data_IF_344725134229
#
_entry.id   IF_344725134229
#
_cell.length_a   1.000
_cell.length_b   1.000
_cell.length_c   1.000
_cell.angle_alpha   90.00
_cell.angle_beta   90.00
_cell.angle_gamma   90.00
#
_symmetry.space_group_name_H-M   'P 1'
#
loop_
_entity.id
_entity.type
_entity.pdbx_description
1 polymer ?
#
# COMPACT_ATOMS: atom_id res chain seq x y z
N UNK A 1 -15.00 -43.29 26.64
CA UNK A 1 -13.84 -42.85 25.55
C UNK A 1 -12.46 -42.86 26.11
N UNK A 2 -11.69 -42.96 25.03
CA UNK A 2 -10.58 -42.80 24.98
C UNK A 2 -9.85 -41.41 24.94
N UNK A 3 -9.20 -40.90 26.47
CA UNK A 3 -8.83 -38.98 26.46
C UNK A 3 -8.07 -38.57 25.18
N UNK A 4 -8.29 -37.76 24.60
CA UNK A 4 -7.56 -36.99 23.55
C UNK A 4 -6.66 -36.62 23.92
N UNK A 5 -5.49 -36.89 24.38
CA UNK A 5 -4.47 -36.14 24.87
C UNK A 5 -3.28 -36.46 24.05
N UNK A 6 -2.59 -35.29 23.71
CA UNK A 6 -1.52 -35.06 22.61
C UNK A 6 -0.22 -35.87 23.20
N UNK A 7 -0.08 -37.12 22.23
CA UNK A 7 1.27 -37.69 22.74
C UNK A 7 2.17 -37.27 21.77
N UNK A 8 3.60 -37.55 22.49
CA UNK A 8 4.56 -37.66 20.81
C UNK A 8 4.22 -38.78 20.03
N UNK A 9 3.60 -40.10 20.14
CA UNK A 9 2.96 -40.57 18.63
C UNK A 9 2.58 -40.19 18.07
N UNK A 10 1.17 -39.58 18.64
CA UNK A 10 0.37 -38.44 17.51
C UNK A 10 0.79 -37.34 17.02
N UNK A 11 2.39 -36.65 17.70
CA UNK A 11 2.89 -35.75 17.07
C UNK A 11 3.46 -36.52 15.49
N UNK A 12 4.23 -37.64 16.12
CA UNK A 12 5.10 -37.99 14.92
C UNK A 12 4.50 -38.64 13.77
N UNK A 13 2.77 -39.27 13.92
CA UNK A 13 1.91 -39.64 13.07
C UNK A 13 1.77 -38.17 12.30
N UNK A 14 1.32 -37.07 12.57
CA UNK A 14 0.94 -35.79 12.33
C UNK A 14 2.27 -35.04 11.06
N UNK A 15 3.55 -35.04 11.84
CA UNK A 15 4.77 -34.87 11.09
C UNK A 15 4.76 -35.91 10.05
N UNK A 16 4.34 -37.07 9.75
CA UNK A 16 4.43 -37.97 9.13
C UNK A 16 3.15 -38.08 7.83
N UNK A 17 2.51 -37.79 8.00
CA UNK A 17 0.85 -36.94 7.52
C UNK A 17 0.84 -35.83 6.87
N UNK A 18 1.91 -34.81 7.14
CA UNK A 18 2.20 -33.49 6.63
C UNK A 18 3.23 -33.72 5.49
N UNK A 19 4.65 -34.97 5.88
CA UNK A 19 5.06 -35.01 5.00
C UNK A 19 4.23 -35.42 3.81
N UNK A 20 3.46 -36.65 4.18
CA UNK A 20 2.86 -36.90 2.49
C UNK A 20 1.57 -36.55 2.01
N UNK A 21 1.68 -35.27 2.59
CA UNK A 21 0.71 -33.84 1.94
C UNK A 21 1.75 -33.15 1.47
N UNK A 22 2.80 -33.22 0.86
CA UNK A 22 3.72 -32.32 0.57
C UNK A 22 3.81 -31.21 0.68
N UNK A 23 4.38 -30.93 2.35
CA UNK A 23 4.14 -30.00 2.69
C UNK A 23 5.66 -29.26 3.29
N UNK A 24 6.16 -28.06 2.82
CA UNK A 24 7.13 -28.24 3.17
C UNK A 24 7.93 -28.03 4.47
N UNK A 25 9.16 -28.46 4.66
CA UNK A 25 9.96 -28.50 6.12
C UNK A 25 9.82 -27.24 6.82
N UNK A 26 9.80 -25.96 6.63
CA UNK A 26 9.73 -25.65 7.25
C UNK A 26 8.13 -25.06 7.59
N UNK A 27 7.31 -25.48 7.04
CA UNK A 27 5.85 -25.86 7.27
C UNK A 27 5.40 -26.73 8.37
N UNK A 28 5.80 -27.91 8.24
CA UNK A 28 5.96 -28.82 9.36
C UNK A 28 6.42 -28.49 10.37
N UNK A 29 7.83 -27.88 10.23
CA UNK A 29 8.32 -27.86 11.96
C UNK A 29 7.36 -26.57 12.58
N UNK A 30 6.91 -25.68 11.90
CA UNK A 30 6.15 -24.78 12.24
C UNK A 30 4.93 -25.42 13.45
N UNK A 31 4.05 -26.23 12.22
CA UNK A 31 2.84 -26.87 12.31
C UNK A 31 3.41 -27.47 13.67
N UNK A 32 4.22 -28.43 13.83
CA UNK A 32 4.74 -29.48 15.07
C UNK A 32 5.02 -28.35 16.45
N UNK A 33 5.86 -26.93 16.07
CA UNK A 33 5.70 -26.17 17.27
C UNK A 33 4.65 -25.83 17.80
N UNK A 34 3.92 -25.08 16.78
CA UNK A 34 2.67 -24.75 17.13
C UNK A 34 1.43 -25.68 18.16
N UNK A 35 1.42 -26.97 17.41
CA UNK A 35 0.77 -27.95 18.16
C UNK A 35 1.48 -27.90 19.59
N UNK A 36 2.88 -28.67 19.60
CA UNK A 36 3.41 -28.26 20.96
C UNK A 36 3.08 -27.64 22.03
N UNK A 37 2.88 -26.27 21.16
CA UNK A 37 2.70 -25.11 22.74
C UNK A 37 1.51 -25.37 23.27
N UNK A 38 0.32 -25.88 22.12
CA UNK A 38 -1.37 -26.41 22.86
C UNK A 38 -0.51 -27.63 23.59
N UNK A 39 0.04 -28.48 23.47
CA UNK A 39 0.61 -29.73 24.36
C UNK A 39 1.05 -29.48 25.78
N UNK A 40 2.15 -28.22 25.37
CA UNK A 40 2.33 -27.47 26.70
C UNK A 40 1.07 -27.01 27.92
N UNK A 41 0.47 -26.09 27.02
CA UNK A 41 -0.89 -25.50 27.39
C UNK A 41 -2.26 -26.86 28.42
N UNK A 42 -2.14 -28.10 27.45
CA UNK A 42 -2.79 -28.54 28.02
C UNK A 42 -2.36 -29.48 29.51
N UNK A 43 -0.95 -29.28 29.26
CA UNK A 43 0.10 -30.35 30.23
C UNK A 43 -0.60 -31.69 30.71
N UNK A 44 -0.66 -32.74 30.02
CA UNK A 44 -1.25 -33.65 30.10
C UNK A 44 -2.73 -33.94 30.26
N UNK A 45 -3.80 -32.98 30.15
CA UNK A 45 -4.74 -32.34 30.42
C UNK A 45 -5.37 -33.56 28.85
N UNK A 46 -6.52 -34.35 28.94
CA UNK A 46 -7.77 -34.53 27.71
C UNK A 46 -7.84 -33.22 26.92
N UNK A 47 -7.85 -33.14 25.84
CA UNK A 47 -8.06 -32.06 25.05
C UNK A 47 -10.05 -32.15 24.81
N UNK A 48 -10.63 -31.10 25.43
CA UNK A 48 -11.77 -31.03 25.45
C UNK A 48 -12.21 -29.89 24.72
N UNK A 49 -13.50 -29.43 24.23
CA UNK A 49 -13.68 -27.95 23.24
C UNK A 49 -13.85 -26.91 24.01
N UNK A 50 -13.70 -27.11 25.57
CA UNK A 50 -13.62 -25.83 26.59
C UNK A 50 -12.25 -25.30 26.82
N UNK A 51 -11.38 -26.07 26.33
CA UNK A 51 -9.83 -26.48 27.06
C UNK A 51 -9.26 -25.29 25.51
N UNK A 52 -9.48 -25.37 24.53
CA UNK A 52 -9.31 -25.11 23.26
C UNK A 52 -10.46 -23.82 22.98
N UNK A 53 -11.13 -23.65 23.62
CA UNK A 53 -11.11 -22.16 23.62
C UNK A 53 -10.45 -21.29 24.38
N UNK A 54 -10.56 -21.93 26.00
CA UNK A 54 -9.37 -21.15 26.66
C UNK A 54 -8.27 -21.03 25.90
N UNK A 55 -7.91 -21.91 25.48
CA UNK A 55 -6.17 -21.95 24.92
C UNK A 55 -6.29 -20.60 23.60
N UNK A 56 -7.66 -20.73 23.16
CA UNK A 56 -7.60 -19.28 21.88
C UNK A 56 -7.64 -17.99 22.88
N UNK A 57 -8.10 -17.60 23.93
CA UNK A 57 -8.51 -16.86 24.64
C UNK A 57 -7.04 -16.58 25.26
N UNK A 58 -6.41 -17.30 26.06
CA UNK A 58 -5.14 -17.10 26.26
C UNK A 58 -4.10 -16.66 25.29
N UNK A 59 -4.13 -17.02 24.01
CA UNK A 59 -3.35 -16.68 23.26
C UNK A 59 -3.95 -14.74 22.13
N UNK A 60 -5.02 -14.49 22.86
CA UNK A 60 -5.49 -13.12 22.25
C UNK A 60 -5.27 -12.54 24.00
N UNK A 61 -5.44 -12.71 24.85
CA UNK A 61 -5.13 -12.09 25.90
C UNK A 61 -3.94 -11.98 26.55
N UNK A 62 -3.19 -12.84 27.03
CA UNK A 62 -1.67 -12.92 27.84
C UNK A 62 -0.62 -13.29 26.88
N UNK A 63 -1.10 -13.46 25.33
CA UNK A 63 0.03 -14.08 24.25
C UNK A 63 0.88 -13.12 23.18
N UNK A 64 0.37 -11.73 23.64
CA UNK A 64 0.64 -10.68 22.85
C UNK A 64 0.71 -10.66 21.44
N UNK A 65 -0.27 -11.32 21.08
CA UNK A 65 -0.15 -11.88 19.34
C UNK A 65 -1.25 -11.00 18.89
N UNK A 66 -0.48 -10.84 17.23
CA UNK A 66 -1.67 -10.35 16.05
C UNK A 66 -2.51 -11.68 15.98
N UNK A 67 -4.10 -10.89 15.46
CA UNK A 67 -5.10 -11.98 15.47
C UNK A 67 -4.44 -12.62 14.14
N UNK A 68 -3.38 -12.62 12.84
CA UNK A 68 -3.17 -13.27 12.00
C UNK A 68 -2.18 -14.74 12.42
N UNK A 69 -1.42 -13.83 13.39
CA UNK A 69 -0.64 -14.67 14.32
C UNK A 69 -1.58 -16.08 14.94
N UNK A 70 -2.72 -15.33 15.90
CA UNK A 70 -3.61 -16.30 16.20
C UNK A 70 -4.25 -17.19 15.12
N UNK A 71 -4.68 -16.83 14.21
CA UNK A 71 -5.13 -17.56 13.10
C UNK A 71 -4.38 -18.50 12.83
N UNK A 72 -2.85 -18.58 12.44
CA UNK A 72 -1.35 -19.35 11.91
C UNK A 72 -1.54 -20.40 13.43
N UNK A 73 -1.53 -20.08 14.10
CA UNK A 73 -1.66 -21.20 15.00
C UNK A 73 -3.13 -21.85 14.81
N UNK A 74 -3.77 -21.55 15.30
CA UNK A 74 -5.55 -22.24 14.87
C UNK A 74 -5.85 -23.42 13.52
N UNK A 75 -4.73 -22.73 12.78
CA UNK A 75 -4.86 -23.65 11.56
C UNK A 75 -4.62 -24.36 11.59
N UNK A 76 -2.45 -24.50 12.17
CA UNK A 76 -2.02 -25.83 12.54
C UNK A 76 -3.00 -26.71 13.84
N UNK A 77 -3.10 -26.30 14.66
CA UNK A 77 -4.12 -26.90 15.71
C UNK A 77 -5.11 -27.66 14.89
N UNK A 78 -6.21 -26.99 14.23
CA UNK A 78 -7.48 -27.19 13.69
C UNK A 78 -6.92 -28.28 12.67
N UNK A 79 -5.54 -28.38 11.83
CA UNK A 79 -5.63 -29.60 10.86
C UNK A 79 -4.68 -30.69 11.78
N UNK A 80 -3.99 -30.58 13.14
CA UNK A 80 -3.87 -31.70 13.83
C UNK A 80 -4.95 -32.15 14.26
N UNK A 81 -5.84 -31.94 14.94
CA UNK A 81 -7.20 -31.98 15.51
C UNK A 81 -7.45 -32.82 13.97
N UNK A 82 -7.67 -32.21 12.63
CA UNK A 82 -8.80 -33.38 11.34
C UNK A 82 -7.70 -34.71 11.42
N UNK A 83 -6.34 -34.40 11.43
CA UNK A 83 -5.61 -35.87 11.02
C UNK A 83 -5.74 -36.64 12.14
N UNK A 84 -5.81 -36.36 13.23
CA UNK A 84 -6.25 -37.34 14.52
C UNK A 84 -8.06 -37.77 14.43
N UNK A 85 -8.60 -37.25 13.83
CA UNK A 85 -10.07 -37.42 13.70
C UNK A 85 -10.80 -37.06 14.70
N UNK A 86 -10.45 -35.96 15.32
CA UNK A 86 -11.12 -35.22 16.59
C UNK A 86 -11.67 -33.74 16.10
N UNK A 87 -12.83 -33.74 14.98
CA UNK A 87 -13.33 -32.66 14.41
C UNK A 87 -14.20 -32.45 14.93
N UNK A 88 -14.62 -32.34 16.14
CA UNK A 88 -15.54 -31.84 17.46
C UNK A 88 -14.89 -30.57 18.43
N UNK A 89 -13.29 -30.60 18.05
CA UNK A 89 -12.14 -29.90 18.45
C UNK A 89 -12.10 -28.29 17.77
N UNK A 90 -12.33 -28.69 16.07
CA UNK A 90 -12.14 -27.89 15.63
C UNK A 90 -12.09 -25.88 16.09
N UNK A 91 -11.55 -25.54 16.22
CA UNK A 91 -12.37 -23.91 16.35
C UNK A 91 -11.94 -22.65 15.81
N UNK A 92 -13.49 -21.74 15.49
CA UNK A 92 -13.24 -20.95 14.54
C UNK A 92 -11.91 -19.81 14.78
N UNK A 93 -11.04 -19.26 13.48
CA UNK A 93 -10.19 -18.48 13.46
C UNK A 93 -10.95 -17.30 14.08
N UNK A 94 -10.11 -16.32 14.24
CA UNK A 94 -10.36 -14.92 14.67
C UNK A 94 -10.96 -13.93 13.11
N UNK A 95 -12.35 -13.47 12.69
CA UNK A 95 -12.36 -12.55 11.88
C UNK A 95 -11.66 -11.23 11.79
N UNK A 96 -10.77 -11.41 11.13
CA UNK A 96 -9.97 -9.95 10.95
C UNK A 96 -10.38 -9.23 9.03
N UNK A 97 -11.19 -8.20 9.58
CA UNK A 97 -11.50 -7.29 8.33
C UNK A 97 -9.96 -7.03 8.36
N UNK A 98 -9.88 -6.74 6.79
CA UNK A 98 -8.69 -6.42 6.36
C UNK A 98 -8.97 -4.83 6.66
N UNK A 99 -8.11 -4.27 7.21
CA UNK A 99 -8.20 -2.56 7.04
C UNK A 99 -7.87 -2.34 5.07
N UNK A 100 -8.94 -0.87 4.88
CA UNK A 100 -8.66 -0.33 3.30
C UNK A 100 -7.19 0.00 3.27
N UNK A 101 -6.79 0.94 4.66
CA UNK A 101 -5.56 1.59 4.42
C UNK A 101 -4.54 0.70 5.36
N UNK A 102 -3.37 0.89 4.62
CA UNK A 102 -1.92 0.60 4.99
C UNK A 102 -1.26 2.08 5.14
N UNK A 103 -0.76 2.38 6.33
CA UNK A 103 -0.19 3.23 6.80
C UNK A 103 1.07 3.72 6.17
N UNK A 104 0.96 4.43 5.31
CA UNK A 104 2.03 4.83 4.25
C UNK A 104 3.77 5.27 4.68
N UNK A 105 3.77 5.50 5.82
CA UNK A 105 4.90 5.59 6.92
C UNK A 105 5.52 4.30 7.23
N UNK A 106 5.45 3.41 6.48
CA UNK A 106 5.81 1.84 6.74
C UNK A 106 6.42 1.78 5.35
N UNK A 107 5.99 1.87 4.64
CA UNK A 107 6.19 2.01 3.06
C UNK A 107 7.57 3.00 2.93
N UNK A 108 8.68 1.74 1.92
CA UNK A 108 10.15 2.37 1.30
C UNK A 108 9.54 2.82 0.10
N UNK A 109 10.21 4.29 0.38
CA UNK A 109 9.39 5.42 -1.12
C UNK A 109 10.46 5.55 -1.81
N UNK A 110 10.91 5.63 -3.18
CA UNK A 110 11.59 5.58 -4.37
C UNK A 110 13.15 6.11 -4.07
N UNK A 111 12.66 7.33 -3.44
CA UNK A 111 14.46 7.53 -3.02
C UNK A 111 15.13 7.81 -1.74
N UNK A 112 14.18 6.73 -0.97
CA UNK A 112 14.88 6.21 0.42
C UNK A 112 15.26 4.72 -0.66
N UNK A 113 15.23 4.02 -1.54
CA UNK A 113 15.12 3.19 -2.33
C UNK A 113 16.90 3.64 -3.51
N UNK A 114 16.74 4.60 -3.69
CA UNK A 114 17.99 5.04 -4.20
C UNK A 114 18.91 5.45 -3.48
N UNK A 115 18.64 6.02 -2.52
CA UNK A 115 19.68 6.38 -1.32
C UNK A 115 20.38 5.16 -0.51
N UNK A 116 19.44 3.63 -0.42
CA UNK A 116 20.21 2.48 0.15
C UNK A 116 20.74 1.69 -0.90
N UNK A 117 20.63 2.39 -1.94
CA UNK A 117 21.62 1.39 -3.38
C UNK A 117 22.77 2.14 -3.93
N UNK A 118 22.79 3.86 -3.88
CA UNK A 118 23.52 4.62 -3.99
C UNK A 118 24.91 4.66 -2.33
N UNK A 119 24.23 4.41 -1.19
CA UNK A 119 25.12 3.99 -0.08
C UNK A 119 25.62 3.21 -0.35
N UNK A 120 25.55 1.94 -0.88
CA UNK A 120 25.88 0.85 -0.92
C UNK A 120 26.91 0.34 -1.75
N UNK A 121 26.71 1.31 -2.78
CA UNK A 121 27.48 1.42 -4.01
C UNK A 121 28.83 2.12 -3.41
N UNK A 122 28.77 2.89 -2.65
CA UNK A 122 29.82 4.15 -2.01
C UNK A 122 30.80 3.25 -1.24
N UNK A 123 30.11 2.65 -0.47
CA UNK A 123 30.97 1.86 0.40
C UNK A 123 31.89 0.56 0.25
N UNK A 124 31.78 0.21 -1.51
CA UNK A 124 31.91 -1.15 -1.86
C UNK A 124 31.13 -2.12 -1.70
N UNK A 125 29.89 -2.14 -1.18
CA UNK A 125 28.84 -2.92 -0.78
C UNK A 125 28.62 -3.66 -2.37
N UNK A 126 29.07 -3.79 -3.06
CA UNK A 126 28.52 -3.86 -4.27
C UNK A 126 27.16 -4.84 -4.67
N UNK A 127 27.54 -6.65 -4.37
CA UNK A 127 26.34 -7.66 -4.13
C UNK A 127 25.41 -7.00 -3.32
N UNK A 128 25.43 -6.20 -2.00
CA UNK A 128 23.77 -5.47 -1.38
C UNK A 128 23.47 -4.64 -2.48
N UNK A 129 23.96 -3.25 -3.00
CA UNK A 129 23.46 -2.96 -4.65
C UNK A 129 22.76 -3.69 -5.19
N UNK A 130 23.11 -4.74 -5.81
CA UNK A 130 22.85 -5.27 -7.25
C UNK A 130 21.69 -6.28 -6.09
N UNK A 131 21.77 -6.90 -5.03
CA UNK A 131 20.68 -7.28 -4.28
C UNK A 131 19.52 -6.68 -4.21
N UNK A 132 19.52 -5.40 -3.54
CA UNK A 132 18.53 -4.51 -3.46
C UNK A 132 17.76 -3.98 -4.91
N UNK A 133 18.80 -3.67 -6.03
CA UNK A 133 18.05 -4.07 -7.58
C UNK A 133 17.83 -4.82 -8.15
N UNK A 134 18.01 -6.16 -7.98
CA UNK A 134 17.80 -6.80 -8.33
C UNK A 134 15.94 -7.49 -7.90
N UNK A 135 16.03 -7.26 -6.35
CA UNK A 135 14.67 -7.62 -5.74
C UNK A 135 13.62 -6.32 -6.32
N UNK A 136 14.30 -5.14 -5.94
CA UNK A 136 13.07 -3.76 -6.30
C UNK A 136 12.99 -3.87 -8.07
N UNK A 137 14.41 -4.61 -8.76
CA UNK A 137 13.64 -3.81 -10.48
C UNK A 137 12.73 -5.30 -10.72
N UNK A 138 12.31 -6.60 -10.53
CA UNK A 138 12.17 -7.29 -11.00
C UNK A 138 10.67 -8.30 -10.12
N UNK A 139 10.52 -7.15 -8.91
CA UNK A 139 9.61 -7.43 -7.58
C UNK A 139 9.33 -9.11 -7.86
N UNK A 140 10.48 -9.83 -7.59
CA UNK A 140 10.30 -11.15 -7.22
C UNK A 140 10.35 -11.26 -5.62
N UNK A 141 10.08 -12.15 -4.77
CA UNK A 141 10.04 -12.57 -3.40
C UNK A 141 11.58 -12.85 -2.79
N UNK A 142 12.11 -13.03 -1.73
CA UNK A 142 13.11 -13.19 -1.50
C UNK A 142 13.72 -14.81 -1.58
N UNK A 143 12.79 -15.64 -1.70
CA UNK A 143 13.21 -17.20 -1.64
C UNK A 143 12.67 -17.39 -2.78
N UNK A 144 12.96 -16.32 -4.05
CA UNK A 144 13.25 -16.36 -5.18
C UNK A 144 14.90 -16.33 -6.07
N UNK A 145 14.72 -15.10 -5.13
CA UNK A 145 16.30 -14.69 -5.69
C UNK A 145 17.48 -15.71 -5.75
N UNK A 146 17.46 -16.67 -5.83
CA UNK A 146 18.56 -18.03 -5.47
C UNK A 146 18.31 -18.24 -6.74
N UNK A 147 17.39 -17.81 -7.43
CA UNK A 147 16.79 -18.59 -8.75
C UNK A 147 17.57 -17.61 -9.89
N UNK A 148 17.90 -16.54 -9.36
CA UNK A 148 18.60 -15.76 -10.47
C UNK A 148 20.07 -16.42 -10.81
N UNK A 149 20.53 -16.59 -12.02
CA UNK A 149 21.84 -17.56 -11.73
C UNK A 149 22.36 -16.99 -13.18
N UNK A 150 23.48 -17.25 -13.16
CA UNK A 150 24.86 -16.69 -14.25
C UNK A 150 23.95 -16.90 -15.66
N UNK A 151 22.87 -18.28 -16.16
CA UNK A 151 22.56 -18.49 -17.64
C UNK A 151 21.14 -17.68 -17.86
N UNK A 152 20.60 -17.31 -16.63
CA UNK A 152 19.60 -16.72 -17.01
C UNK A 152 20.03 -15.16 -17.33
N UNK A 153 21.09 -14.42 -17.09
CA UNK A 153 21.80 -12.83 -17.68
C UNK A 153 21.57 -12.92 -19.29
N UNK A 154 21.87 -14.37 -19.90
CA UNK A 154 21.86 -14.47 -20.87
C UNK A 154 20.21 -14.11 -22.21
N UNK A 155 19.48 -15.15 -21.02
CA UNK A 155 18.08 -14.88 -21.76
C UNK A 155 17.03 -13.61 -21.24
N UNK A 156 17.77 -12.93 -20.17
CA UNK A 156 16.66 -12.13 -19.94
C UNK A 156 15.59 -12.73 -18.96
N UNK A 157 15.61 -13.70 -18.64
CA UNK A 157 14.38 -14.85 -18.34
C UNK A 157 14.62 -16.06 -17.18
N UNK A 158 13.98 -16.11 -16.38
CA UNK A 158 14.34 -17.61 -15.19
C UNK A 158 12.57 -18.03 -15.14
N UNK A 159 12.43 -19.56 -14.95
CA UNK A 159 11.47 -20.03 -15.02
C UNK A 159 11.43 -20.98 -13.30
N UNK A 160 10.79 -20.11 -12.29
CA UNK A 160 11.11 -20.88 -10.80
C UNK A 160 9.89 -21.61 -10.39
N UNK A 161 10.38 -22.42 -10.41
CA UNK A 161 9.76 -23.26 -9.56
C UNK A 161 9.47 -23.57 -8.15
N UNK A 162 8.08 -23.00 -7.13
CA UNK A 162 7.71 -22.78 -5.78
C UNK A 162 6.72 -23.20 -5.55
N UNK A 163 6.82 -24.65 -4.54
CA UNK A 163 5.05 -24.95 -4.20
C UNK A 163 3.94 -25.42 -5.19
N UNK A 164 4.91 -25.96 -6.38
CA UNK A 164 3.69 -26.45 -7.10
C UNK A 164 3.48 -25.29 -8.24
N UNK A 165 4.08 -24.90 -8.45
CA UNK A 165 3.90 -23.08 -8.86
C UNK A 165 4.96 -23.09 -10.02
N UNK A 166 5.09 -22.97 -11.21
CA UNK A 166 5.90 -22.35 -12.12
C UNK A 166 5.82 -21.26 -12.49
N UNK A 167 6.83 -20.12 -12.20
CA UNK A 167 6.55 -18.96 -13.30
C UNK A 167 7.71 -18.48 -13.95
N UNK A 168 7.19 -17.76 -14.72
CA UNK A 168 8.82 -16.79 -15.06
C UNK A 168 8.73 -15.59 -14.59
N UNK A 169 10.22 -15.45 -14.40
CA UNK A 169 10.42 -14.10 -13.94
C UNK A 169 11.16 -13.55 -15.03
N UNK A 170 11.03 -12.36 -15.33
CA UNK A 170 11.48 -11.23 -16.16
C UNK A 170 12.95 -10.48 -16.04
N UNK A 171 13.79 -10.42 -16.54
CA UNK A 171 14.88 -9.78 -16.02
C UNK A 171 15.04 -8.25 -16.89
N UNK A 172 14.97 -6.76 -16.27
CA UNK A 172 15.31 -6.29 -17.18
C UNK A 172 16.16 -5.56 -17.24
N UNK A 173 16.88 -5.20 -18.74
CA UNK A 173 17.34 -5.38 -20.10
C UNK A 173 19.19 -4.62 -19.22
N UNK A 174 18.40 -3.44 -18.42
CA UNK A 174 19.46 -2.27 -17.57
C UNK A 174 19.87 -2.87 -16.41
N UNK A 175 19.09 -4.30 -15.49
CA UNK A 175 19.28 -5.18 -14.44
C UNK A 175 20.54 -6.17 -14.96
N UNK A 176 20.30 -6.78 -16.32
CA UNK A 176 20.98 -7.86 -16.43
C UNK A 176 22.47 -7.76 -16.94
N UNK A 177 22.49 -6.41 -17.73
CA UNK A 177 24.15 -5.58 -17.70
C UNK A 177 24.65 -5.53 -16.29
N UNK A 178 24.11 -4.75 -15.55
CA UNK A 178 24.64 -4.95 -14.45
C UNK A 178 25.01 -6.14 -13.69
N UNK A 179 24.23 -7.13 -13.45
CA UNK A 179 24.51 -8.68 -13.24
C UNK A 179 25.42 -9.12 -13.77
N UNK A 180 25.60 -8.99 -14.98
CA UNK A 180 26.83 -9.39 -15.67
C UNK A 180 28.34 -8.79 -15.54
N UNK A 181 27.96 -7.83 -15.51
CA UNK A 181 29.51 -7.02 -15.07
C UNK A 181 29.70 -7.32 -13.52
N UNK A 182 28.72 -7.58 -12.68
CA UNK A 182 29.08 -8.20 -11.67
C UNK A 182 29.81 -9.35 -11.28
N UNK A 183 29.42 -10.42 -12.21
CA UNK A 183 29.73 -12.12 -12.38
C UNK A 183 30.82 -11.68 -12.78
N UNK A 184 30.86 -11.35 -13.96
CA UNK A 184 32.60 -11.22 -14.46
C UNK A 184 33.25 -10.78 -13.58
N UNK A 185 33.08 -9.41 -13.03
CA UNK A 185 34.09 -8.76 -11.48
C UNK A 185 34.15 -10.24 -10.79
N UNK A 186 33.53 -10.88 -10.52
CA UNK A 186 33.45 -11.31 -9.32
C UNK A 186 33.80 -12.89 -9.68
N UNK A 187 34.24 -13.55 -10.98
CA UNK A 187 34.39 -14.64 -11.50
C UNK A 187 33.21 -15.86 -11.21
N UNK A 188 32.23 -15.62 -11.05
CA UNK A 188 31.11 -16.23 -11.38
C UNK A 188 30.81 -16.78 -12.21
N UNK A 189 31.09 -17.84 -12.71
CA UNK A 189 30.88 -18.53 -13.72
C UNK A 189 29.26 -19.61 -13.68
N UNK A 190 28.74 -20.21 -12.93
CA UNK A 190 28.03 -20.75 -13.25
C UNK A 190 27.02 -20.60 -11.34
N UNK A 191 25.87 -20.94 -11.41
CA UNK A 191 24.88 -21.11 -10.40
C UNK A 191 24.30 -19.36 -9.76
N UNK A 192 23.94 -19.51 -8.68
CA UNK A 192 23.31 -18.16 -8.45
C UNK A 192 24.15 -16.93 -8.75
N UNK A 193 23.44 -15.80 -8.97
CA UNK A 193 24.41 -14.88 -9.05
C UNK A 193 25.11 -14.36 -7.80
N UNK A 194 24.12 -14.04 -6.16
CA UNK A 194 24.11 -14.09 -5.01
C UNK A 194 24.43 -14.78 -4.18
N UNK A 195 26.24 -15.27 -4.03
CA UNK A 195 26.82 -16.79 -3.49
C UNK A 195 27.14 -15.92 -2.19
N UNK A 196 27.04 -17.05 -1.14
CA UNK A 196 27.78 -16.69 0.35
C UNK A 196 29.57 -17.12 -0.16
N UNK A 197 30.19 -17.26 0.96
CA UNK A 197 31.57 -17.59 1.17
C UNK A 197 31.78 -18.83 0.72
N UNK A 198 31.09 -19.97 0.87
CA UNK A 198 31.22 -21.00 0.47
C UNK A 198 30.23 -21.88 -0.88
N UNK A 199 30.45 -20.76 -2.26
CA UNK A 199 29.90 -20.22 -3.41
C UNK A 199 28.22 -21.02 -3.55
N UNK A 200 27.25 -21.09 -1.83
CA UNK A 200 26.31 -21.32 -1.80
C UNK A 200 24.83 -19.98 -2.29
N UNK A 201 24.13 -20.48 -2.43
CA UNK A 201 23.01 -19.05 -2.91
C UNK A 201 23.17 -18.41 -1.49
N UNK A 202 22.77 -16.83 -1.17
CA UNK A 202 22.41 -16.05 -0.30
C UNK A 202 21.41 -16.20 0.34
N UNK A 203 21.30 -16.79 1.74
CA UNK A 203 19.99 -17.28 2.50
C UNK A 203 19.31 -15.58 2.89
N UNK A 204 17.93 -15.98 3.29
CA UNK A 204 17.16 -14.99 3.21
C UNK A 204 17.69 -13.89 4.59
N UNK A 205 18.38 -15.23 5.62
CA UNK A 205 18.84 -13.98 6.65
C UNK A 205 19.85 -12.70 6.82
N UNK A 206 20.84 -13.69 5.42
CA UNK A 206 21.85 -12.59 5.16
C UNK A 206 21.30 -11.45 4.12
N UNK A 207 20.23 -11.97 3.52
CA UNK A 207 19.22 -10.93 2.93
C UNK A 207 18.88 -9.66 3.44
N UNK A 208 18.28 -9.89 4.51
CA UNK A 208 17.59 -9.14 5.50
C UNK A 208 19.10 -8.65 6.39
N UNK A 209 19.66 -8.85 6.61
CA UNK A 209 21.18 -8.73 7.59
C UNK A 209 21.61 -7.80 6.35
N UNK A 210 21.77 -7.50 5.28
CA UNK A 210 22.35 -6.88 4.38
C UNK A 210 21.29 -5.61 4.30
N UNK A 211 20.54 -5.86 4.24
CA UNK A 211 19.24 -4.83 3.54
C UNK A 211 19.41 -3.63 4.82
N UNK A 212 19.03 -4.23 6.10
CA UNK A 212 19.02 -3.31 7.31
C UNK A 212 20.48 -2.76 7.29
N UNK A 213 21.67 -3.64 7.32
CA UNK A 213 23.23 -2.61 7.34
C UNK A 213 23.11 -1.42 5.89
N UNK A 214 21.99 -1.61 5.11
CA UNK A 214 22.15 -0.82 3.35
C UNK A 214 21.54 0.27 4.25
N UNK A 215 20.54 0.04 4.95
CA UNK A 215 19.11 1.13 5.68
C UNK A 215 20.19 2.45 6.56
N UNK A 216 21.01 1.43 7.45
CA UNK A 216 21.34 2.33 8.47
C UNK A 216 22.05 2.78 8.32
N UNK A 217 23.18 3.04 7.12
CA UNK A 217 24.35 3.57 6.44
C UNK A 217 23.28 4.31 5.28
N UNK A 218 22.72 4.57 4.83
CA UNK A 218 21.83 5.51 4.42
C UNK A 218 20.36 6.47 4.82
N UNK A 219 20.76 6.56 6.39
CA UNK A 219 19.54 7.03 7.09
C UNK A 219 18.26 6.75 7.00
N UNK A 220 17.73 5.03 6.44
CA UNK A 220 16.42 5.33 6.26
C UNK A 220 16.27 4.05 7.58
N UNK A 221 14.93 4.85 7.38
CA UNK A 221 14.26 4.02 9.22
C UNK A 221 14.65 2.68 9.27
N UNK A 222 15.42 1.67 10.14
CA UNK A 222 15.61 0.26 10.10
C UNK A 222 14.02 -0.84 9.24
N UNK A 223 13.20 -0.26 10.13
CA UNK A 223 12.17 -0.49 10.05
C UNK A 223 11.21 -1.10 8.65
N UNK A 224 11.52 -0.07 7.58
CA UNK A 224 10.56 -0.42 6.63
C UNK A 224 11.61 -1.22 5.39
N UNK A 225 13.51 -1.83 6.53
CA UNK A 225 14.33 -2.25 5.75
C UNK A 225 13.92 -3.65 5.68
N UNK A 226 13.31 -4.39 4.58
CA UNK A 226 12.85 -6.26 4.22
C UNK A 226 12.34 -6.13 3.15
N UNK A 227 12.67 -6.98 2.61
CA UNK A 227 12.63 -8.16 1.00
C UNK A 227 11.21 -7.49 0.63
N UNK A 228 9.97 -7.59 0.96
CA UNK A 228 8.27 -7.01 1.06
C UNK A 228 8.58 -5.79 0.74
N UNK A 229 8.92 -5.35 1.33
CA UNK A 229 9.12 -3.57 1.51
C UNK A 229 9.76 -3.12 -0.19
N UNK A 230 10.84 -3.79 -0.78
CA UNK A 230 10.92 -3.47 -2.02
C UNK A 230 10.27 -3.79 -3.14
N UNK A 231 9.20 -5.25 -2.71
CA UNK A 231 8.79 -5.77 -4.02
C UNK A 231 6.76 -4.99 -3.71
N UNK A 232 6.92 -4.15 -2.56
CA UNK A 232 5.88 -3.79 -2.55
C UNK A 232 6.33 -2.28 -3.62
N UNK A 233 7.07 -1.25 -3.37
CA UNK A 233 7.59 -0.31 -3.85
C UNK A 233 7.50 -0.80 -5.64
N UNK A 234 7.96 -2.08 -5.36
CA UNK A 234 8.21 -2.69 -7.08
C UNK A 234 6.37 -2.49 -7.43
N UNK A 235 5.79 -2.89 -6.78
CA UNK A 235 4.28 -2.76 -7.29
C UNK A 235 4.18 -1.89 -7.54
N UNK A 236 3.73 -0.96 -6.75
CA UNK A 236 3.41 0.16 -6.85
C UNK A 236 3.84 1.43 -7.68
N UNK A 237 4.94 1.30 -8.14
CA UNK A 237 5.92 2.17 -9.23
C UNK A 237 5.38 1.42 -10.66
N UNK A 238 4.95 -0.08 -10.88
CA UNK A 238 4.87 -0.65 -12.23
C UNK A 238 3.02 -0.31 -12.33
N UNK A 239 2.73 -0.04 -10.64
CA UNK A 239 0.96 -0.02 -11.53
C UNK A 239 0.78 1.94 -11.73
N UNK A 240 1.62 2.73 -11.03
CA UNK A 240 1.75 3.98 -11.28
C UNK A 240 2.08 4.53 -12.67
N UNK A 241 2.93 3.75 -13.46
CA UNK A 241 3.32 3.79 -14.92
C UNK A 241 2.43 3.21 -15.45
N UNK A 242 1.50 1.78 -15.21
CA UNK A 242 0.53 0.88 -16.38
C UNK A 242 -0.96 1.41 -16.42
N UNK A 243 -1.09 1.48 -14.75
CA UNK A 243 -2.74 1.65 -14.35
C UNK A 243 -3.17 -0.12 -14.11
N UNK A 244 -2.32 -0.74 -14.63
CA UNK A 244 -3.17 -2.52 -15.18
C UNK A 244 -2.72 -3.37 -13.83
N UNK A 245 -3.70 -3.39 -12.94
CA UNK A 245 -3.57 -4.59 -11.89
C UNK A 245 -3.26 -5.86 -12.55
N UNK A 246 -4.09 -6.49 -13.29
CA UNK A 246 -3.70 -7.74 -13.69
C UNK A 246 -2.15 -7.88 -14.69
N UNK A 247 -2.02 -7.40 -15.18
CA UNK A 247 -0.45 -7.28 -15.55
C UNK A 247 0.39 -7.20 -14.34
N UNK A 248 0.14 -6.43 -13.42
CA UNK A 248 1.10 -6.27 -12.32
C UNK A 248 0.61 -7.86 -11.70
N UNK A 249 -0.48 -8.70 -11.29
CA UNK A 249 -0.69 -9.70 -10.55
C UNK A 249 -0.07 -10.79 -11.49
N UNK A 250 -0.04 -10.91 -12.75
CA UNK A 250 0.84 -11.62 -13.85
C UNK A 250 2.19 -11.81 -13.66
N UNK A 251 2.72 -10.51 -13.73
CA UNK A 251 4.45 -9.93 -13.47
C UNK A 251 4.50 -10.60 -12.08
N UNK A 252 3.83 -10.18 -11.03
CA UNK A 252 4.37 -10.94 -9.63
C UNK A 252 3.94 -12.01 -9.09
N UNK A 253 3.71 -12.97 -10.20
CA UNK A 253 2.59 -14.34 -9.95
C UNK A 253 2.09 -14.88 -9.16
N UNK A 254 0.91 -13.81 -8.77
CA UNK A 254 -0.25 -13.90 -7.66
C UNK A 254 -1.26 -14.99 -8.33
N UNK A 255 -1.69 -15.43 -7.62
CA UNK A 255 -2.77 -16.77 -8.11
C UNK A 255 -4.58 -15.82 -7.98
N UNK A 256 -4.15 -14.68 -7.64
CA UNK A 256 -5.53 -14.01 -6.89
C UNK A 256 -5.43 -12.74 -7.10
N UNK A 257 -6.01 -11.51 -8.19
CA UNK A 257 -6.20 -10.67 -8.14
C UNK A 257 -5.67 -9.58 -6.66
N UNK A 258 -6.90 -10.27 -5.61
CA UNK A 258 -7.31 -9.60 -4.29
C UNK A 258 -5.95 -9.57 -3.60
N UNK A 259 -4.75 -10.12 -3.78
CA UNK A 259 -3.33 -10.72 -3.34
C UNK A 259 -2.59 -9.54 -3.80
N UNK A 260 -2.96 -8.66 -5.02
CA UNK A 260 -2.46 -7.61 -6.30
C UNK A 260 -3.20 -6.43 -5.51
N UNK A 261 -4.14 -6.77 -5.13
CA UNK A 261 -5.04 -5.40 -4.41
C UNK A 261 -4.37 -4.37 -3.27
N UNK A 262 -3.58 -5.42 -2.26
CA UNK A 262 -2.71 -4.78 -1.34
C UNK A 262 -2.22 -3.80 -1.85
N UNK A 263 -1.30 -3.47 -2.91
CA UNK A 263 -0.70 -2.85 -3.30
C UNK A 263 -0.76 -1.55 -4.40
N UNK A 264 -2.60 -1.60 -4.51
CA UNK A 264 -3.48 -0.63 -4.96
C UNK A 264 -4.33 -0.07 -3.96
N UNK A 265 -4.07 0.06 -2.87
CA UNK A 265 -4.78 0.82 -1.54
C UNK A 265 -4.08 2.22 -2.04
N UNK A 266 -5.03 2.36 -3.48
CA UNK A 266 -5.15 4.24 -3.15
C UNK A 266 -5.98 4.88 -1.64
N UNK A 267 -5.03 5.77 -1.62
CA UNK A 267 -4.84 6.49 -0.25
C UNK A 267 -6.47 6.91 0.10
N UNK A 268 -6.92 6.98 1.17
CA UNK A 268 -8.53 7.64 1.23
C UNK A 268 -8.53 9.13 0.68
N UNK A 269 -8.01 9.99 0.12
CA UNK A 269 -7.22 10.94 -0.29
C UNK A 269 -7.72 10.63 -1.94
N UNK A 270 -7.20 9.62 -2.30
CA UNK A 270 -7.79 9.81 -3.82
C UNK A 270 -8.63 9.13 -4.30
N UNK A 271 -9.66 8.35 -3.61
CA UNK A 271 -10.67 7.97 -3.33
C UNK A 271 -12.00 9.12 -3.14
N UNK A 272 -11.73 9.42 -2.45
CA UNK A 272 -12.64 11.06 -1.59
C UNK A 272 -12.37 12.12 -3.02
N UNK A 273 -11.27 12.30 -3.75
CA UNK A 273 -11.07 12.85 -5.08
C UNK A 273 -11.55 12.18 -6.33
N UNK A 274 -11.56 10.96 -6.35
CA UNK A 274 -12.65 10.45 -7.43
C UNK A 274 -14.27 10.11 -7.07
N UNK A 275 -14.59 10.35 -5.72
CA UNK A 275 -15.55 10.86 -5.66
C UNK A 275 -16.06 11.98 -5.68
N UNK A 276 -15.17 13.04 -5.24
CA UNK A 276 -15.57 14.21 -5.52
C UNK A 276 -15.89 14.59 -7.05
N UNK A 277 -14.83 13.99 -7.41
CA UNK A 277 -15.25 14.36 -9.35
C UNK A 277 -16.41 13.79 -10.17
N UNK A 278 -16.92 12.71 -9.11
CA UNK A 278 -17.95 12.02 -9.79
C UNK A 278 -19.36 12.58 -9.70
N UNK A 279 -19.48 14.04 -9.05
CA UNK A 279 -20.38 15.26 -9.57
C UNK A 279 -21.68 14.20 -8.56
N UNK A 280 -21.98 13.34 -8.09
CA UNK A 280 -23.22 12.84 -7.42
C UNK A 280 -23.64 13.36 -6.38
N UNK A 281 -22.92 14.45 -5.64
CA UNK A 281 -23.86 15.38 -4.77
C UNK A 281 -23.79 16.32 -5.30
N UNK A 282 -25.29 16.80 -6.01
CA UNK A 282 -25.43 17.98 -6.43
C UNK A 282 -26.41 18.54 -4.88
N UNK A 283 -26.20 19.61 -4.83
CA UNK A 283 -26.38 20.67 -4.00
C UNK A 283 -28.07 21.32 -4.48
N UNK A 284 -29.66 20.63 -3.77
CA UNK A 284 -30.64 21.09 -4.25
C UNK A 284 -30.72 22.86 -4.90
N UNK A 285 -29.37 23.71 -4.42
CA UNK A 285 -29.55 25.07 -4.90
C UNK A 285 -28.98 25.31 -6.13
N UNK A 286 -28.29 24.28 -6.70
CA UNK A 286 -27.72 23.90 -7.76
C UNK A 286 -28.64 23.71 -9.19
N UNK A 287 -29.76 23.52 -8.64
CA UNK A 287 -30.52 22.67 -9.90
C UNK A 287 -31.25 24.34 -10.61
N UNK A 288 -30.81 25.82 -10.23
CA UNK A 288 -31.37 27.03 -11.04
C UNK A 288 -30.12 27.48 -11.72
N UNK A 289 -29.81 26.96 -12.59
CA UNK A 289 -29.38 27.56 -13.86
C UNK A 289 -28.71 26.42 -15.19
N UNK A 290 -30.28 26.01 -15.81
CA UNK A 290 -30.63 25.60 -16.72
C UNK A 290 -31.77 27.11 -17.74
N UNK A 291 -30.82 27.83 -18.63
CA UNK A 291 -31.27 29.06 -19.52
C UNK A 291 -30.10 29.81 -19.78
N UNK A 292 -29.34 29.33 -20.61
CA UNK A 292 -28.55 30.45 -21.67
C UNK A 292 -27.69 31.15 -21.10
N UNK A 293 -26.34 30.53 -20.94
CA UNK A 293 -24.94 31.36 -20.34
C UNK A 293 -24.71 32.50 -20.68
N UNK A 294 -23.72 33.30 -20.13
CA UNK A 294 -22.33 33.06 -19.11
C UNK A 294 -22.15 33.21 -17.83
N UNK A 295 -21.57 32.35 -17.17
CA UNK A 295 -20.65 32.82 -16.05
C UNK A 295 -19.65 31.71 -16.11
N UNK A 296 -18.36 32.25 -16.54
CA UNK A 296 -16.95 31.47 -16.35
C UNK A 296 -16.22 32.31 -15.80
N UNK A 297 -15.38 31.22 -15.13
CA UNK A 297 -14.33 31.64 -13.98
C UNK A 297 -13.02 31.18 -14.65
N UNK A 298 -12.12 32.05 -15.21
CA UNK A 298 -10.88 32.35 -15.40
C UNK A 298 -9.73 32.04 -14.15
N UNK A 299 -8.90 31.12 -14.38
CA UNK A 299 -7.63 31.06 -13.73
C UNK A 299 -7.53 32.32 -12.76
N UNK A 300 -7.60 33.56 -13.59
CA UNK A 300 -6.97 34.92 -13.03
C UNK A 300 -8.82 35.40 -11.93
N UNK A 301 -9.83 34.66 -12.12
CA UNK A 301 -10.96 34.89 -11.32
C UNK A 301 -11.60 36.00 -11.75
N UNK A 302 -11.51 36.06 -13.19
CA UNK A 302 -12.78 37.42 -13.84
C UNK A 302 -14.09 36.94 -14.26
N UNK A 303 -15.19 37.50 -13.93
CA UNK A 303 -16.34 36.57 -13.84
C UNK A 303 -17.40 37.49 -15.43
N UNK A 304 -17.48 37.54 -16.18
CA UNK A 304 -18.10 37.91 -17.34
C UNK A 304 -19.80 37.19 -16.52
N UNK A 305 -20.50 38.25 -16.79
CA UNK A 305 -22.62 38.48 -16.36
C UNK A 305 -22.94 38.80 -17.41
N UNK A 306 -24.43 38.15 -17.77
CA UNK A 306 -25.26 38.58 -18.57
C UNK A 306 -25.75 39.72 -17.68
N UNK A 307 -26.72 40.61 -18.12
CA UNK A 307 -28.17 41.58 -16.62
C UNK A 307 -28.63 40.83 -15.97
N UNK A 308 -29.21 39.58 -16.29
CA UNK A 308 -29.82 38.62 -15.70
C UNK A 308 -29.05 38.06 -14.28
N UNK A 309 -28.41 37.35 -14.79
CA UNK A 309 -27.04 36.80 -13.74
C UNK A 309 -27.01 37.68 -12.91
N UNK A 310 -26.40 39.07 -12.93
CA UNK A 310 -26.44 40.32 -12.34
C UNK A 310 -27.68 40.33 -11.24
N UNK A 311 -28.87 40.06 -11.45
CA UNK A 311 -29.87 40.71 -10.94
C UNK A 311 -29.66 39.30 -9.75
N UNK A 312 -29.72 38.26 -9.63
CA UNK A 312 -29.63 36.76 -9.35
C UNK A 312 -28.64 36.98 -8.21
N UNK A 313 -27.54 37.63 -8.50
CA UNK A 313 -26.26 37.43 -7.21
C UNK A 313 -26.70 39.41 -6.57
N UNK A 314 -27.52 39.91 -7.32
CA UNK A 314 -27.88 40.84 -5.95
C UNK A 314 -28.88 41.02 -4.66
N UNK A 315 -29.89 39.56 -5.50
CA UNK A 315 -30.88 39.26 -4.65
C UNK A 315 -30.43 38.04 -3.69
N UNK A 316 -28.95 37.52 -4.29
CA UNK A 316 -28.39 36.53 -2.85
C UNK A 316 -26.85 36.82 -2.33
N UNK A 317 -27.24 37.06 -1.00
CA UNK A 317 -26.62 37.56 -0.07
C UNK A 317 -25.12 36.68 0.53
N UNK A 318 -25.06 35.56 -0.16
CA UNK A 318 -23.88 34.88 0.27
C UNK A 318 -23.20 34.65 -1.25
N UNK A 319 -23.91 35.34 -2.36
CA UNK A 319 -22.69 35.45 -3.44
C UNK A 319 -21.96 36.77 -3.88
N UNK A 320 -23.02 37.86 -3.54
CA UNK A 320 -22.45 39.22 -3.70
C UNK A 320 -21.31 39.36 -2.63
N UNK A 321 -21.25 38.61 -1.51
CA UNK A 321 -19.64 38.33 -0.71
C UNK A 321 -18.26 37.93 -1.35
N UNK A 322 -18.47 37.28 -2.05
CA UNK A 322 -17.41 36.26 -2.53
C UNK A 322 -17.00 36.77 -4.15
N UNK A 323 -17.25 37.57 -4.70
CA UNK A 323 -17.59 37.81 -6.39
C UNK A 323 -16.70 39.37 -6.52
N UNK A 324 -17.13 40.71 -5.86
CA UNK A 324 -16.77 41.73 -6.10
C UNK A 324 -15.02 42.67 -5.96
N UNK A 325 -14.39 43.03 -6.67
CA UNK A 325 -13.85 43.57 -6.58
C UNK A 325 -13.97 45.01 -7.25
N UNK A 326 -13.55 45.95 -6.71
CA UNK A 326 -13.99 47.54 -7.21
C UNK A 326 -13.58 48.13 -8.47
N UNK A 327 -12.29 47.83 -8.69
CA UNK A 327 -11.35 48.21 -10.14
C UNK A 327 -12.45 48.22 -11.38
N UNK A 328 -13.00 46.54 -11.42
CA UNK A 328 -13.74 45.39 -12.32
C UNK A 328 -15.11 46.72 -12.31
N UNK A 329 -15.63 46.55 -11.51
CA UNK A 329 -16.99 47.58 -11.17
C UNK A 329 -17.27 48.44 -11.81
N UNK A 330 -15.83 49.38 -12.13
CA UNK A 330 -15.74 50.31 -12.77
C UNK A 330 -16.14 50.54 -14.19
N UNK A 331 -15.28 49.13 -14.64
CA UNK A 331 -15.41 48.99 -16.20
C UNK A 331 -16.89 48.48 -16.96
N UNK A 332 -17.52 48.09 -15.61
CA UNK A 332 -18.92 47.44 -15.60
C UNK A 332 -19.83 48.69 -15.73
N UNK A 333 -19.68 49.35 -15.11
CA UNK A 333 -20.83 50.68 -14.62
C UNK A 333 -20.41 51.59 -15.69
N UNK A 334 -19.32 51.93 -16.90
CA UNK A 334 -19.60 52.31 -18.28
C UNK A 334 -20.29 51.65 -19.08
N UNK A 335 -20.95 50.76 -19.24
CA UNK A 335 -21.56 49.79 -20.36
C UNK A 335 -22.88 49.67 -19.85
N UNK A 336 -23.59 50.57 -18.28
CA UNK A 336 -24.63 50.73 -17.93
C UNK A 336 -25.16 51.70 -18.16
N UNK A 337 -26.36 51.93 -18.84
CA UNK A 337 -27.34 53.25 -19.17
C UNK A 337 -28.90 53.00 -18.95
N UNK A 338 -29.31 54.05 -18.09
CA UNK A 338 -30.84 54.37 -17.91
C UNK A 338 -30.78 53.70 -16.48
N UNK A 339 -32.57 52.93 -16.36
CA UNK A 339 -32.72 52.33 -15.13
C UNK A 339 -31.76 51.59 -14.10
N UNK A 340 -31.17 50.90 -15.10
CA UNK A 340 -30.82 49.37 -14.39
C UNK A 340 -29.00 50.45 -13.79
N UNK A 341 -28.32 51.22 -14.06
CA UNK A 341 -27.55 52.12 -13.42
C UNK A 341 -28.15 52.70 -12.07
N UNK A 342 -29.14 53.17 -12.51
CA UNK A 342 -29.92 53.78 -11.06
C UNK A 342 -30.29 52.56 -10.36
N UNK A 343 -30.94 51.45 -10.30
CA UNK A 343 -30.80 50.30 -9.43
C UNK A 343 -29.86 49.92 -8.77
N UNK A 344 -28.74 49.67 -9.67
CA UNK A 344 -27.06 49.23 -9.00
C UNK A 344 -26.97 50.28 -8.11
N UNK A 345 -26.86 51.86 -8.52
CA UNK A 345 -26.98 53.05 -7.50
C UNK A 345 -27.48 52.77 -6.27
N UNK A 346 -28.79 52.24 -6.17
CA UNK A 346 -29.37 52.29 -5.00
C UNK A 346 -28.75 50.91 -4.23
N UNK A 347 -28.59 50.08 -4.88
CA UNK A 347 -27.97 48.75 -4.29
C UNK A 347 -27.13 48.91 -3.50
N UNK A 348 -25.99 49.60 -4.19
CA UNK A 348 -24.80 49.98 -3.73
C UNK A 348 -24.45 50.88 -2.33
N UNK A 349 -25.52 51.57 -2.68
CA UNK A 349 -25.86 52.55 -1.17
C UNK A 349 -26.41 51.62 -0.44
N UNK A 350 -26.88 50.63 -0.35
CA UNK A 350 -27.81 49.92 0.62
C UNK A 350 -26.38 49.01 1.64
N UNK A 351 -25.67 48.74 0.63
CA UNK A 351 -24.56 47.73 0.75
C UNK A 351 -23.68 48.39 1.63
N UNK A 352 -23.20 49.63 1.33
CA UNK A 352 -22.48 50.51 1.98
C UNK A 352 -22.71 51.09 3.38
N UNK A 353 -23.76 51.27 3.51
CA UNK A 353 -24.51 51.68 4.68
C UNK A 353 -24.45 50.67 5.62
N UNK A 354 -24.93 49.42 4.93
CA UNK A 354 -24.40 47.92 5.91
C UNK A 354 -23.32 47.65 6.15
N UNK A 355 -22.36 48.06 5.62
CA UNK A 355 -20.55 47.76 5.47
C UNK A 355 -20.62 48.41 6.89
N UNK A 356 -20.94 49.32 7.03
CA UNK A 356 -20.46 50.49 8.04
C UNK A 356 -20.71 50.20 9.31
N UNK A 357 -21.66 49.07 9.68
CA UNK A 357 -21.64 48.07 10.86
C UNK A 357 -21.17 47.05 11.39
N UNK A 358 -19.60 46.69 10.38
CA UNK A 358 -18.75 45.88 10.88
C UNK A 358 -17.77 46.16 10.44
N UNK A 359 -16.84 46.94 11.72
CA UNK A 359 -15.23 47.60 11.25
C UNK A 359 -14.37 46.23 11.59
N UNK A 360 -14.44 46.07 10.37
CA UNK A 360 -13.18 45.72 10.11
C UNK A 360 -12.90 44.14 8.75
N UNK A 361 -12.94 44.95 7.52
CA UNK A 361 -12.51 44.43 6.14
C UNK A 361 -11.85 45.03 5.81
N UNK A 362 -12.10 46.49 5.39
CA UNK A 362 -11.49 47.98 4.71
C UNK A 362 -9.44 46.88 4.33
N UNK A 363 -8.93 46.76 5.61
CA UNK A 363 -7.65 46.32 5.77
C UNK A 363 -7.30 45.19 5.46
N UNK A 364 -8.00 44.07 4.59
CA UNK A 364 -7.23 43.13 3.85
C UNK A 364 -7.48 42.84 2.53
N UNK A 365 -7.22 43.95 1.62
CA UNK A 365 -7.11 44.27 -0.04
C UNK A 365 -6.26 45.19 -0.90
N UNK A 366 -5.38 45.68 0.39
CA UNK A 366 -4.47 46.45 -0.31
C UNK A 366 -3.13 46.11 0.19
N UNK A 367 -2.07 45.20 -0.37
CA UNK A 367 -1.11 46.17 -0.82
C UNK A 367 -1.00 46.75 -1.78
N UNK A 368 -0.94 48.19 -2.24
CA UNK A 368 0.27 49.04 -3.09
C UNK A 368 0.84 48.17 -4.24
N UNK A 369 0.42 48.34 -5.33
CA UNK A 369 1.25 47.85 -6.75
C UNK A 369 1.86 49.64 -6.36
N UNK A 370 3.38 49.66 -6.40
CA UNK A 370 3.67 50.78 -7.09
C UNK A 370 4.41 50.08 -8.06
#
# INVERSE_FOLDING_TARGET
MKEKIITEQNIARFEKELKKSEKTPNTIHKYVRDVRKLQTYADGRGLTRDLMIAYKKELEEQGGYKANSINSFLTAINRFCIVMKWNDLCIKTIKVQRTAFENEEKELTMEEYKRMVSTASRQGEEKTARLLQTIAGTGIRVGELSYINVACLQNGMVDVHNKGKVRRILLPSALQELLKEYVQKHNICEGAVFQNRNHQPVDRREVWRRMKAAAMAAGVPSGKAFPHNLRHLFAREFYQQTGDIVKLADVLGHSSIDTTRIYVKSTGKEHKQQLDQMNMVVDHKDVGLAGNEPVRITESGIILATAENVRVMADNTYLSQRILFPLEMMCFMSTLSGSDKKKWEQWYQKIEQSDNAVGSRKNRIFPTIL
#
